data_IF_619317850484
#
_entry.id   IF_619317850484
#
_cell.length_a   1.000
_cell.length_b   1.000
_cell.length_c   1.000
_cell.angle_alpha   90.00
_cell.angle_beta   90.00
_cell.angle_gamma   90.00
#
_symmetry.space_group_name_H-M   'P 1'
#
loop_
_entity.id
_entity.type
_entity.pdbx_description
1 polymer ?
#
# COMPACT_ATOMS: atom_id res chain seq x y z
N UNK A 1 -0.07 6.09 -6.09
CA UNK A 1 -1.02 6.95 -6.02
C UNK A 1 -2.13 8.16 -4.67
N UNK A 2 -2.54 8.39 -4.74
CA UNK A 2 -3.20 8.89 -3.22
C UNK A 2 -4.62 8.21 -2.77
N UNK A 3 -4.92 8.49 -1.93
CA UNK A 3 -6.22 8.29 -1.26
C UNK A 3 -7.24 8.34 -1.94
N UNK A 4 -8.27 7.72 -2.75
CA UNK A 4 -9.34 7.65 -3.30
C UNK A 4 -8.42 7.94 -5.23
N UNK A 5 -7.70 7.23 -5.87
CA UNK A 5 -7.29 7.22 -6.90
C UNK A 5 -7.70 5.81 -7.34
N UNK A 6 -8.39 5.40 -6.87
CA UNK A 6 -8.86 4.09 -7.46
C UNK A 6 -8.30 2.43 -7.12
N UNK A 7 -7.16 2.92 -6.78
CA UNK A 7 -6.15 1.33 -6.22
C UNK A 7 -6.78 0.18 -6.24
N UNK A 8 -7.66 0.35 -5.04
CA UNK A 8 -8.41 -0.83 -5.27
C UNK A 8 -8.92 -1.93 -5.83
N UNK A 9 -9.69 -0.77 -6.99
CA UNK A 9 -10.94 -1.08 -8.25
C UNK A 9 -9.90 -1.73 -9.16
N UNK A 10 -8.18 -0.64 -9.52
CA UNK A 10 -7.71 -1.06 -10.13
C UNK A 10 -6.97 -2.78 -9.85
N UNK A 11 -6.90 -2.84 -8.67
CA UNK A 11 -6.24 -4.52 -8.04
C UNK A 11 -7.25 -5.47 -8.25
N UNK A 12 -8.50 -5.37 -8.21
CA UNK A 12 -9.51 -6.29 -8.56
C UNK A 12 -9.46 -6.53 -9.72
N UNK A 13 -9.44 -5.33 -11.10
CA UNK A 13 -9.91 -5.72 -12.50
C UNK A 13 -8.50 -6.32 -12.85
N UNK A 14 -7.26 -6.23 -11.99
CA UNK A 14 -6.00 -6.66 -12.82
C UNK A 14 -5.97 -8.59 -11.67
N UNK A 15 -6.57 -8.47 -11.15
CA UNK A 15 -6.59 -10.08 -10.55
C UNK A 15 -7.41 -10.75 -11.50
N UNK A 16 -8.70 -10.31 -11.47
CA UNK A 16 -9.73 -10.81 -12.40
C UNK A 16 -9.73 -10.99 -13.64
N UNK A 17 -8.78 -9.90 -14.81
CA UNK A 17 -7.85 -10.46 -15.43
C UNK A 17 -7.09 -11.02 -16.08
N UNK A 18 -6.26 -10.95 -14.99
CA UNK A 18 -5.05 -12.26 -15.29
C UNK A 18 -5.28 -13.77 -14.81
N UNK A 19 -6.41 -13.60 -13.94
CA UNK A 19 -6.83 -15.13 -13.59
C UNK A 19 -7.88 -15.93 -14.49
N UNK A 20 -8.76 -14.80 -15.59
CA UNK A 20 -9.22 -15.68 -16.34
C UNK A 20 -8.49 -15.57 -17.55
N UNK A 21 -7.48 -15.00 -17.85
CA UNK A 21 -6.52 -15.18 -18.88
C UNK A 21 -5.63 -16.14 -18.67
N UNK A 22 -5.56 -16.71 -17.23
CA UNK A 22 -4.47 -17.66 -17.04
C UNK A 22 -4.78 -18.47 -15.62
N UNK A 23 -5.93 -19.18 -15.87
CA UNK A 23 -6.64 -19.99 -15.32
C UNK A 23 -5.68 -21.02 -14.12
N UNK A 24 -4.06 -21.10 -14.91
CA UNK A 24 -3.44 -22.39 -14.79
C UNK A 24 -2.40 -21.49 -13.56
N UNK A 25 -2.50 -20.50 -13.50
CA UNK A 25 -0.74 -19.62 -12.88
C UNK A 25 -1.96 -19.26 -11.50
N UNK A 26 -0.81 -19.54 -11.04
CA UNK A 26 -0.36 -19.28 -9.21
C UNK A 26 -0.49 -17.47 -9.20
N UNK A 27 -1.27 -17.26 -7.70
CA UNK A 27 -1.16 -15.84 -7.95
C UNK A 27 -1.27 -16.05 -6.31
N UNK A 28 -0.17 -14.64 -5.54
CA UNK A 28 0.06 -14.40 -4.53
C UNK A 28 -0.05 -12.74 -4.50
N UNK A 29 -1.22 -12.60 -2.95
CA UNK A 29 -1.54 -11.27 -2.90
C UNK A 29 -1.04 -11.07 -1.54
N UNK A 30 -0.34 -9.73 -1.28
CA UNK A 30 0.15 -9.50 0.15
C UNK A 30 0.10 -8.22 0.20
N UNK A 31 0.38 -8.03 1.60
CA UNK A 31 0.61 -6.41 2.04
C UNK A 31 1.46 -6.75 3.36
N UNK A 32 2.28 -5.56 3.48
CA UNK A 32 2.78 -5.18 4.65
C UNK A 32 2.41 -5.64 6.39
N UNK A 33 0.94 -5.13 6.50
CA UNK A 33 0.09 -5.60 7.60
C UNK A 33 -1.23 -5.93 7.48
N UNK A 34 -1.44 -6.87 8.76
CA UNK A 34 -2.71 -7.92 8.51
C UNK A 34 -3.69 -7.46 8.42
N UNK A 35 -3.82 -5.92 8.89
CA UNK A 35 -5.19 -5.07 8.61
C UNK A 35 -4.99 -4.94 6.82
N UNK A 36 -4.02 -4.22 6.12
CA UNK A 36 -4.09 -4.50 4.43
C UNK A 36 -4.59 -5.46 4.35
N UNK A 37 -3.76 -6.67 4.73
CA UNK A 37 -4.36 -8.26 3.55
C UNK A 37 -5.41 -8.17 3.74
N UNK A 38 -6.03 -8.31 5.06
CA UNK A 38 -7.53 -8.34 5.14
C UNK A 38 -8.69 -7.74 4.27
N UNK A 39 -7.77 -6.06 4.33
CA UNK A 39 -8.99 -5.23 3.23
C UNK A 39 -8.53 -5.61 2.20
N UNK A 40 -7.56 -6.24 1.23
CA UNK A 40 -7.34 -6.38 0.17
C UNK A 40 -7.99 -7.89 -0.09
N UNK A 41 -8.09 -8.82 0.34
CA UNK A 41 -8.80 -9.88 0.27
C UNK A 41 -10.17 -9.53 0.03
N UNK A 42 -11.06 -8.72 1.06
CA UNK A 42 -12.50 -8.48 1.19
C UNK A 42 -12.97 -7.58 -0.05
N UNK A 43 -11.98 -6.62 -0.33
CA UNK A 43 -12.47 -5.53 -1.87
C UNK A 43 -11.98 -6.45 -3.32
N UNK A 44 -10.71 -7.42 -3.20
CA UNK A 44 -10.26 -8.01 -4.60
C UNK A 44 -11.14 -9.33 -4.86
N UNK A 45 -11.93 -9.89 -3.49
CA UNK A 45 -12.13 -11.59 -3.22
C UNK A 45 -11.03 -12.36 -3.90
N UNK A 46 -9.47 -12.01 -4.10
CA UNK A 46 -8.67 -13.19 -3.74
C UNK A 46 -8.06 -13.46 -2.35
N UNK A 47 -7.66 -14.78 -2.03
CA UNK A 47 -6.96 -14.33 -0.82
C UNK A 47 -5.51 -13.76 -0.54
N UNK A 48 -5.49 -13.38 0.41
CA UNK A 48 -4.21 -12.15 0.89
C UNK A 48 -3.50 -12.67 2.15
N UNK A 49 -2.55 -12.62 2.35
CA UNK A 49 -1.42 -12.42 3.43
C UNK A 49 -0.53 -11.46 3.99
N UNK A 50 0.24 -11.22 4.91
CA UNK A 50 0.98 -10.26 5.29
C UNK A 50 2.10 -10.87 4.10
N UNK A 51 3.40 -10.06 4.06
CA UNK A 51 4.81 -10.23 3.48
C UNK A 51 5.15 -11.36 4.02
N UNK A 52 5.35 -11.13 5.52
CA UNK A 52 6.13 -11.90 6.10
C UNK A 52 5.60 -13.50 6.27
N UNK A 53 4.52 -13.51 6.44
CA UNK A 53 3.64 -15.16 6.12
C UNK A 53 3.97 -15.44 4.60
N UNK A 54 3.40 -14.54 3.89
CA UNK A 54 4.21 -15.01 2.40
C UNK A 54 5.20 -15.68 2.01
N UNK A 55 5.81 -14.89 2.59
CA UNK A 55 7.39 -15.55 2.77
C UNK A 55 7.87 -16.46 3.91
N UNK A 56 7.13 -16.86 4.39
CA UNK A 56 7.23 -17.64 5.81
C UNK A 56 7.91 -17.47 6.86
N UNK A 57 8.25 -15.56 7.11
CA UNK A 57 8.51 -15.43 7.96
C UNK A 57 8.02 -15.20 9.52
N UNK A 58 7.24 -16.50 10.01
CA UNK A 58 7.06 -16.70 10.97
C UNK A 58 7.66 -17.20 11.72
N UNK A 59 7.65 -16.43 13.60
CA UNK A 59 8.42 -16.52 14.52
C UNK A 59 7.94 -18.09 15.02
N UNK A 60 9.05 -18.66 15.42
CA UNK A 60 9.29 -20.32 15.43
C UNK A 60 8.51 -20.30 17.06
N UNK A 61 8.25 -21.52 17.51
CA UNK A 61 8.09 -21.60 19.10
C UNK A 61 9.63 -21.10 19.80
N UNK A 62 10.83 -20.86 19.26
CA UNK A 62 11.71 -20.62 19.93
C UNK A 62 12.25 -18.60 19.34
N UNK A 63 11.19 -18.31 19.39
CA UNK A 63 11.34 -16.86 18.49
C UNK A 63 12.22 -16.72 17.60
N UNK A 64 12.82 -17.59 17.03
CA UNK A 64 13.52 -17.13 15.89
C UNK A 64 12.81 -17.10 14.33
N UNK A 65 13.52 -16.02 13.87
CA UNK A 65 12.83 -15.75 12.08
C UNK A 65 12.92 -17.07 11.06
N UNK A 66 12.51 -17.16 10.76
CA UNK A 66 12.73 -18.35 9.80
C UNK A 66 13.82 -17.53 7.99
N UNK A 67 14.18 -18.61 7.63
CA UNK A 67 14.78 -17.60 6.00
C UNK A 67 13.69 -17.73 5.17
N UNK A 68 13.78 -16.74 4.54
CA UNK A 68 12.67 -16.21 3.73
C UNK A 68 12.48 -17.40 2.49
N UNK A 69 11.09 -17.80 2.05
CA UNK A 69 10.91 -18.90 1.23
C UNK A 69 10.72 -18.53 -0.12
N UNK A 70 11.01 -19.30 -1.02
CA UNK A 70 10.87 -18.62 -2.77
C UNK A 70 8.87 -18.63 -2.83
N UNK A 71 8.75 -17.58 -3.28
CA UNK A 71 7.84 -17.01 -3.68
C UNK A 71 7.23 -18.25 -5.19
N UNK A 72 6.80 -19.19 -5.26
CA UNK A 72 6.25 -19.96 -6.05
C UNK A 72 4.86 -19.35 -6.93
N UNK A 73 5.25 -18.50 -7.65
CA UNK A 73 3.77 -17.86 -8.05
C UNK A 73 4.49 -17.25 -9.44
N UNK A 74 3.18 -16.67 -10.68
CA UNK A 74 3.21 -16.50 -11.30
C UNK A 74 3.11 -14.90 -11.72
N UNK A 75 2.35 -14.32 -10.79
CA UNK A 75 2.50 -12.95 -10.73
C UNK A 75 1.76 -12.71 -8.81
N UNK A 76 2.80 -12.01 -8.35
CA UNK A 76 2.74 -11.65 -7.41
C UNK A 76 2.26 -9.81 -7.33
N UNK A 77 1.32 -9.82 -6.14
CA UNK A 77 0.91 -8.31 -5.95
C UNK A 77 1.05 -8.15 -4.18
N UNK A 78 1.77 -7.18 -4.65
CA UNK A 78 1.67 -6.19 -3.01
C UNK A 78 1.33 -4.73 -2.90
N UNK A 79 0.27 -4.81 -2.02
CA UNK A 79 -0.14 -3.32 -1.87
C UNK A 79 0.40 -2.81 -0.61
N UNK A 80 0.08 -1.59 -0.28
CA UNK A 80 0.50 -0.61 0.64
C UNK A 80 2.18 -0.70 0.79
N UNK A 81 3.00 -0.83 -0.44
CA UNK A 81 4.19 -0.84 -0.46
C UNK A 81 5.37 0.30 0.20
N UNK A 82 4.19 1.36 0.58
CA UNK A 82 5.55 2.65 1.33
C UNK A 82 5.14 2.39 2.70
N UNK A 83 5.17 1.07 3.33
CA UNK A 83 5.51 0.43 4.23
C UNK A 83 6.51 -0.42 4.51
N UNK A 84 7.13 -1.11 3.52
CA UNK A 84 7.78 -1.50 3.71
C UNK A 84 9.33 -1.16 3.91
N UNK A 85 10.00 -1.58 4.48
CA UNK A 85 11.30 -1.16 4.99
C UNK A 85 12.48 -2.14 3.63
N UNK A 86 13.75 -1.55 4.19
CA UNK A 86 14.84 -1.77 3.38
C UNK A 86 15.16 -3.18 3.29
N UNK A 87 15.02 -4.29 4.39
CA UNK A 87 14.93 -5.21 4.97
C UNK A 87 14.40 -6.27 4.30
N UNK A 88 13.07 -6.21 4.59
CA UNK A 88 11.93 -6.86 4.36
C UNK A 88 11.45 -6.62 2.64
N UNK A 89 11.65 -5.41 2.35
CA UNK A 89 11.64 -5.58 0.88
C UNK A 89 12.89 -6.14 -0.11
N UNK A 90 13.95 -6.32 0.65
CA UNK A 90 14.92 -7.20 0.29
C UNK A 90 14.90 -8.84 0.14
N UNK A 91 14.18 -9.33 1.18
CA UNK A 91 13.64 -10.27 1.77
C UNK A 91 12.39 -10.73 0.04
N UNK A 92 11.44 -9.84 0.20
CA UNK A 92 10.75 -9.85 -1.22
C UNK A 92 11.21 -10.75 -2.11
N UNK A 93 12.31 -9.51 -2.63
CA UNK A 93 12.37 -9.53 -3.59
C UNK A 93 13.83 -10.69 -4.32
N UNK A 94 14.22 -11.03 -3.10
CA UNK A 94 15.14 -12.12 -3.70
C UNK A 94 14.28 -13.75 -3.32
N UNK A 95 13.12 -13.47 -2.70
CA UNK A 95 11.98 -14.70 -2.87
C UNK A 95 11.24 -14.72 -4.17
N UNK A 96 11.48 -13.46 -4.79
CA UNK A 96 10.42 -13.57 -6.20
C UNK A 96 11.72 -14.73 -7.44
N UNK A 97 10.94 -15.51 -7.51
CA UNK A 97 11.47 -16.53 -8.84
C UNK A 97 11.13 -16.05 -10.21
N UNK A 98 12.36 -16.14 -11.08
CA UNK A 98 12.94 -15.80 -12.17
C UNK A 98 11.41 -16.23 -12.79
N UNK A 99 11.04 -14.88 -13.51
CA UNK A 99 9.85 -15.10 -14.48
C UNK A 99 8.50 -14.79 -14.38
N UNK A 100 8.16 -14.93 -12.76
CA UNK A 100 6.89 -13.95 -11.92
C UNK A 100 7.02 -12.23 -12.12
N UNK A 101 5.75 -12.10 -12.62
CA UNK A 101 5.23 -10.44 -12.98
C UNK A 101 5.12 -10.14 -11.14
N UNK A 102 5.63 -9.24 -10.81
CA UNK A 102 5.82 -8.39 -9.23
C UNK A 102 5.07 -7.68 -9.78
N UNK A 103 3.74 -6.94 -8.99
CA UNK A 103 3.01 -5.95 -9.17
C UNK A 103 3.19 -5.09 -7.89
N UNK A 104 4.01 -3.94 -7.76
CA UNK A 104 3.79 -3.16 -6.00
C UNK A 104 2.94 -1.71 -6.35
N UNK A 105 1.67 -1.71 -5.42
CA UNK A 105 0.90 -1.36 -5.29
C UNK A 105 1.36 -0.09 -4.14
N UNK A 106 1.34 1.04 -3.92
CA UNK A 106 1.11 1.42 -3.16
C UNK A 106 0.76 3.17 -3.22
N UNK A 107 1.24 4.27 -1.83
CA UNK A 107 1.29 5.98 -2.76
C UNK A 107 2.38 6.61 -1.68
N UNK A 108 3.49 7.15 -2.81
CA UNK A 108 4.24 7.56 -2.15
C UNK A 108 4.81 8.89 -1.42
N UNK A 109 3.24 9.68 -1.29
CA UNK A 109 3.18 10.80 -0.85
C UNK A 109 2.49 10.06 0.76
N UNK A 110 2.48 9.24 1.78
CA UNK A 110 2.35 8.56 2.76
C UNK A 110 3.33 8.13 3.40
N UNK A 111 3.06 8.37 5.32
CA UNK A 111 4.46 8.09 5.78
C UNK A 111 5.33 6.66 5.37
N UNK A 112 6.70 6.93 5.18
CA UNK A 112 7.02 5.90 5.12
C UNK A 112 6.96 4.74 6.11
N UNK A 113 7.77 3.87 5.96
CA UNK A 113 7.99 2.35 7.57
C UNK A 113 8.45 2.85 8.39
N UNK A 114 8.08 1.99 9.20
CA UNK A 114 8.83 2.77 10.59
C UNK A 114 10.54 2.28 10.90
N UNK A 115 10.67 1.02 9.48
CA UNK A 115 11.77 1.07 9.91
C UNK A 115 12.73 1.57 8.24
N UNK A 116 13.90 1.19 8.48
CA UNK A 116 14.94 2.09 7.76
C UNK A 116 14.71 1.94 6.21
N UNK A 117 14.75 2.99 5.44
CA UNK A 117 14.39 3.25 3.55
C UNK A 117 13.34 3.51 3.49
N UNK A 118 13.25 4.10 2.52
CA UNK A 118 11.28 4.90 1.67
C UNK A 118 11.24 4.28 0.15
N UNK A 119 11.59 2.65 0.53
CA UNK A 119 11.74 1.74 -1.05
C UNK A 119 10.87 2.36 -1.88
N UNK A 120 9.56 2.35 -1.57
CA UNK A 120 8.72 2.72 -3.19
C UNK A 120 8.97 4.00 -3.39
N UNK A 121 9.54 5.37 -2.88
CA UNK A 121 9.88 6.26 -3.77
C UNK A 121 11.03 6.19 -4.27
N UNK A 122 12.36 5.68 -3.75
CA UNK A 122 13.36 5.22 -4.08
C UNK A 122 13.16 4.58 -5.53
N UNK A 123 12.18 3.72 -5.42
CA UNK A 123 12.25 2.66 -6.41
C UNK A 123 12.05 3.97 -7.89
N UNK A 124 10.59 4.45 -7.68
CA UNK A 124 10.21 5.93 -8.20
C UNK A 124 10.97 6.25 -8.94
N UNK A 125 11.70 7.01 -7.57
CA UNK A 125 13.22 7.75 -8.20
C UNK A 125 13.83 7.54 -9.28
N UNK A 126 14.33 5.68 -9.28
CA UNK A 126 15.34 5.10 -9.75
C UNK A 126 15.35 4.86 -11.25
N UNK A 127 13.55 5.51 -11.38
CA UNK A 127 13.32 5.66 -13.34
C UNK A 127 13.78 3.91 -13.57
N UNK A 128 13.87 2.91 -13.46
CA UNK A 128 14.86 1.82 -13.44
C UNK A 128 13.53 0.95 -13.74
N UNK A 129 11.98 1.29 -13.11
CA UNK A 129 11.15 0.31 -13.22
C UNK A 129 10.05 1.14 -13.94
N UNK A 130 8.98 0.05 -14.62
CA UNK A 130 7.86 0.69 -15.39
C UNK A 130 6.86 1.22 -14.13
N UNK A 131 6.22 2.68 -14.25
CA UNK A 131 5.71 3.53 -13.28
C UNK A 131 4.26 3.50 -13.76
N UNK A 132 3.43 3.26 -13.09
CA UNK A 132 2.29 3.80 -13.64
C UNK A 132 1.48 4.96 -12.63
N UNK A 133 1.15 6.67 -12.83
CA UNK A 133 0.69 7.33 -11.40
C UNK A 133 -0.39 7.41 -11.73
N UNK A 134 -1.75 7.01 -10.46
CA UNK A 134 -2.84 7.21 -10.37
C UNK A 134 -2.72 8.77 -9.48
N UNK A 135 -3.32 9.84 -10.63
CA UNK A 135 -3.18 11.04 -10.41
C UNK A 135 -4.87 12.02 -10.34
N UNK A 136 -5.90 11.10 -10.93
CA UNK A 136 -7.15 11.41 -10.46
C UNK A 136 -8.18 10.76 -9.07
N UNK A 137 -8.21 11.75 -8.61
CA UNK A 137 -8.74 11.39 -7.15
C UNK A 137 -10.83 11.30 -7.54
N UNK A 138 -11.25 10.27 -7.17
CA UNK A 138 -12.71 9.30 -7.73
C UNK A 138 -13.39 9.51 -6.49
N UNK A 139 -12.71 9.43 -5.15
CA UNK A 139 -14.07 9.16 -3.87
C UNK A 139 -14.17 10.28 -3.21
N UNK A 140 -13.62 11.44 -3.35
CA UNK A 140 -14.28 12.77 -2.67
C UNK A 140 -15.34 13.27 -3.50
N UNK A 141 -15.95 13.85 -2.87
CA UNK A 141 -17.24 14.84 -3.43
C UNK A 141 -16.31 15.91 -3.89
N UNK A 142 -16.56 16.64 -5.29
CA UNK A 142 -16.35 17.69 -5.58
C UNK A 142 -16.26 18.77 -4.31
N UNK A 143 -15.59 19.62 -4.41
CA UNK A 143 -15.60 20.74 -3.56
C UNK A 143 -15.37 20.17 -1.80
N UNK A 144 -14.74 19.10 -1.66
CA UNK A 144 -14.78 18.51 0.21
C UNK A 144 -13.09 19.50 0.44
N UNK A 145 -12.95 20.52 1.12
CA UNK A 145 -12.58 21.36 1.89
C UNK A 145 -10.86 20.17 2.72
N UNK A 146 -11.70 19.13 3.15
CA UNK A 146 -10.54 17.76 3.05
C UNK A 146 -9.48 17.49 2.37
N UNK A 147 -10.32 17.28 1.09
CA UNK A 147 -9.09 17.09 -0.09
C UNK A 147 -8.46 17.96 -0.86
N UNK A 148 -8.62 19.08 -0.69
CA UNK A 148 -8.18 20.49 -0.95
C UNK A 148 -6.94 20.72 -0.33
N UNK A 149 -7.41 20.62 1.29
CA UNK A 149 -6.38 20.58 2.43
C UNK A 149 -5.01 19.84 2.32
N UNK A 150 -5.60 18.52 2.07
CA UNK A 150 -4.35 17.44 1.87
C UNK A 150 -3.85 18.00 0.94
N UNK A 151 -4.18 18.18 -0.07
CA UNK A 151 -3.40 18.79 -1.27
C UNK A 151 -2.06 19.34 -1.13
N UNK A 152 -2.67 20.83 -0.63
CA UNK A 152 -2.17 22.13 -0.15
C UNK A 152 -0.86 21.64 1.51
N UNK A 153 -1.57 21.01 1.97
CA UNK A 153 -0.71 20.77 3.17
C UNK A 153 1.15 19.62 2.67
N UNK A 154 0.64 18.50 1.62
CA UNK A 154 1.33 18.10 1.25
C UNK A 154 2.59 18.58 0.14
N UNK A 155 1.97 20.15 -0.20
CA UNK A 155 2.82 21.21 -1.33
C UNK A 155 3.49 21.82 -0.47
N UNK A 156 3.44 21.85 0.98
CA UNK A 156 3.97 22.85 1.95
C UNK A 156 3.51 23.82 2.30
N UNK A 157 1.97 24.04 1.03
CA UNK A 157 0.91 25.24 1.25
C UNK A 157 0.25 25.21 2.74
N UNK A 158 0.07 26.37 3.60
CA UNK A 158 -0.54 26.54 5.01
C UNK A 158 -1.75 27.53 4.64
N UNK A 159 -1.65 27.99 3.56
CA UNK A 159 -3.34 28.59 3.55
C UNK A 159 -4.20 27.63 3.19
N UNK A 160 -4.79 27.23 4.20
CA UNK A 160 -5.59 26.52 4.05
C UNK A 160 -7.15 26.54 4.62
N UNK A 161 -8.14 25.94 3.42
CA UNK A 161 -9.68 26.19 4.08
C UNK A 161 -10.53 26.17 4.87
N UNK A 162 -11.11 26.61 5.83
CA UNK A 162 -11.95 26.14 6.50
C UNK A 162 -13.34 26.14 6.51
N UNK A 163 -13.95 25.10 7.41
CA UNK A 163 -16.03 25.22 6.93
C UNK A 163 -16.59 23.80 7.93
N UNK A 164 -17.18 23.46 7.40
CA UNK A 164 -18.14 22.40 8.00
C UNK A 164 -17.41 21.12 8.01
N UNK A 165 -16.73 20.89 7.26
CA UNK A 165 -15.97 19.64 6.79
C UNK A 165 -14.69 19.59 6.98
N UNK A 166 -13.63 20.95 7.16
CA UNK A 166 -12.56 20.82 7.87
C UNK A 166 -12.31 21.88 8.95
N UNK A 167 -12.03 21.75 10.21
CA UNK A 167 -12.56 22.83 11.22
C UNK A 167 -10.72 22.52 12.15
N UNK A 168 -10.28 23.89 12.42
CA UNK A 168 -9.21 24.26 13.48
C UNK A 168 -9.63 24.22 14.57
N UNK A 169 -9.41 23.22 15.92
CA UNK A 169 -9.43 23.52 17.04
C UNK A 169 -8.05 24.08 17.95
N UNK A 170 -8.29 24.97 18.03
CA UNK A 170 -6.93 25.59 19.51
C UNK A 170 -7.23 24.69 20.52
N UNK A 171 -6.30 24.09 21.36
CA UNK A 171 -6.09 22.90 22.52
C UNK A 171 -7.18 23.28 23.73
N UNK A 172 -6.83 24.93 23.85
CA UNK A 172 -7.78 25.77 24.53
C UNK A 172 -8.90 25.86 24.37
N UNK A 173 -9.40 25.72 23.27
CA UNK A 173 -10.77 25.53 22.79
C UNK A 173 -11.36 24.43 22.80
N UNK A 174 -10.60 23.40 23.53
CA UNK A 174 -11.76 21.76 22.99
C UNK A 174 -12.19 21.57 24.47
N UNK A 175 -13.75 21.29 24.52
CA UNK A 175 -14.60 21.38 25.60
C UNK A 175 -13.61 19.51 26.48
N UNK A 176 -13.61 20.12 27.75
CA UNK A 176 -12.85 19.00 28.49
C UNK A 176 -13.92 17.97 29.17
N UNK A 177 -15.07 18.00 28.46
CA UNK A 177 -16.11 16.65 28.29
C UNK A 177 -15.55 15.43 27.22
N UNK A 178 -14.28 15.45 26.74
CA UNK A 178 -14.39 14.28 25.16
C UNK A 178 -13.34 13.47 26.11
N UNK A 179 -13.00 13.23 27.00
CA UNK A 179 -12.88 12.23 28.04
C UNK A 179 -13.28 11.19 28.43
#
# INVERSE_FOLDING_TARGET
>A
GGPGTGKTMLQKALLGIYSRNHPSKEIVCCAPTGRAARRMEQSTGFPASTVHKALGLIAGEDGEYGTPETLDADLILVDEVSMLDIYLAGDLFDSVKPGSQLILIGDADQLPSVGPGAVLSEMIASGTIPVVKLDKIFRQTAGSRIATNAKLIRHGNMSLEYGSDFQFYDSASIPKSAE
#
